data_IF_825610975191
#
_entry.id   IF_825610975191
#
_cell.length_a   1.000
_cell.length_b   1.000
_cell.length_c   1.000
_cell.angle_alpha   90.00
_cell.angle_beta   90.00
_cell.angle_gamma   90.00
#
_symmetry.space_group_name_H-M   'P 1'
#
loop_
_entity.id
_entity.type
_entity.pdbx_description
1 polymer ?
#
# COMPACT_ATOMS: atom_id res chain seq x y z
N UNK A 1 -11.59 -10.62 -7.31
CA UNK A 1 -11.39 -10.01 -5.90
C UNK A 1 -9.48 -9.44 -6.52
N UNK A 2 -9.11 -8.10 -6.89
CA UNK A 2 -7.88 -8.27 -7.11
C UNK A 2 -7.04 -8.33 -6.09
N UNK A 3 -5.75 -9.21 -5.91
CA UNK A 3 -4.69 -9.60 -5.26
C UNK A 3 -3.40 -9.42 -5.79
N UNK A 4 -2.47 -9.93 -5.45
CA UNK A 4 -0.80 -9.42 -6.00
C UNK A 4 -0.96 -10.53 -7.18
N UNK A 5 -1.62 -11.67 -6.86
CA UNK A 5 -1.60 -12.76 -7.80
C UNK A 5 -2.30 -12.66 -9.16
N UNK A 6 -3.29 -12.13 -8.83
CA UNK A 6 -4.15 -11.50 -10.00
C UNK A 6 -2.88 -10.42 -10.92
N UNK A 7 -2.71 -9.19 -10.42
CA UNK A 7 -2.20 -8.20 -10.59
C UNK A 7 -0.57 -8.61 -11.50
N UNK A 8 -0.08 -9.77 -10.76
CA UNK A 8 1.12 -10.21 -11.14
C UNK A 8 0.94 -11.03 -12.22
N UNK A 9 -0.06 -11.71 -12.62
CA UNK A 9 -0.38 -12.71 -13.83
C UNK A 9 -0.54 -12.34 -14.82
N UNK A 10 -1.23 -12.86 -16.03
CA UNK A 10 -1.29 -11.91 -17.18
C UNK A 10 -1.96 -10.81 -17.68
N UNK A 11 -1.67 -10.23 -18.76
CA UNK A 11 -2.33 -9.49 -19.17
C UNK A 11 -3.79 -8.54 -19.06
N UNK A 12 -4.21 -9.39 -19.51
CA UNK A 12 -5.92 -9.95 -19.51
C UNK A 12 -5.88 -9.89 -17.80
N UNK A 13 -5.51 -10.83 -16.68
CA UNK A 13 -5.48 -10.58 -15.68
C UNK A 13 -5.47 -9.37 -14.60
N UNK A 14 -4.54 -8.73 -15.33
CA UNK A 14 -3.78 -7.61 -14.36
C UNK A 14 -4.62 -6.26 -14.96
N UNK A 15 -5.38 -6.50 -15.98
CA UNK A 15 -6.18 -5.33 -16.91
C UNK A 15 -7.40 -5.37 -16.03
N UNK A 16 -8.03 -6.92 -15.70
CA UNK A 16 -9.04 -7.04 -14.85
C UNK A 16 -9.44 -6.42 -13.44
N UNK A 17 -8.17 -6.94 -12.65
CA UNK A 17 -7.54 -6.79 -11.25
C UNK A 17 -7.77 -4.93 -11.30
N UNK A 18 -7.08 -4.52 -12.23
CA UNK A 18 -6.75 -2.68 -12.45
C UNK A 18 -8.15 -1.99 -12.98
N UNK A 19 -9.08 -2.46 -13.25
CA UNK A 19 -10.32 -1.70 -13.78
C UNK A 19 -11.25 -2.55 -12.64
N UNK A 20 -11.29 -3.37 -11.25
CA UNK A 20 -12.06 -3.48 -10.45
C UNK A 20 -11.62 -2.26 -9.58
N UNK A 21 -10.33 -2.67 -8.87
CA UNK A 21 -9.16 -0.95 -8.17
C UNK A 21 -10.41 -0.22 -8.63
N UNK A 22 -9.96 0.63 -10.04
CA UNK A 22 -10.64 1.77 -10.50
C UNK A 22 -11.96 1.65 -10.19
N UNK A 23 -13.13 0.91 -10.69
CA UNK A 23 -14.50 0.55 -9.78
C UNK A 23 -14.72 1.15 -8.77
N UNK A 24 -13.78 0.28 -7.80
CA UNK A 24 -14.26 0.81 -6.27
C UNK A 24 -13.83 1.57 -5.80
N UNK A 25 -12.61 1.90 -5.91
CA UNK A 25 -11.92 3.29 -5.21
C UNK A 25 -11.93 4.65 -6.29
N UNK A 26 -12.29 4.51 -7.16
CA UNK A 26 -12.76 5.85 -7.91
C UNK A 26 -13.97 6.57 -8.66
N UNK A 27 -14.38 5.28 -9.01
CA UNK A 27 -15.97 5.82 -10.09
C UNK A 27 -16.88 5.60 -9.22
N UNK A 28 -17.28 4.50 -8.49
CA UNK A 28 -18.26 4.45 -7.27
C UNK A 28 -18.51 5.64 -5.97
N UNK A 29 -17.68 6.38 -6.08
CA UNK A 29 -17.44 7.54 -5.33
C UNK A 29 -16.35 7.90 -4.47
N UNK A 30 -16.61 9.20 -3.86
CA UNK A 30 -15.16 9.21 -3.32
C UNK A 30 -15.62 8.42 -1.94
N UNK A 31 -14.28 6.80 -1.78
CA UNK A 31 -13.98 6.61 -0.82
C UNK A 31 -13.00 7.20 -0.09
N UNK A 32 -13.06 6.83 1.39
CA UNK A 32 -12.88 7.70 3.03
C UNK A 32 -12.41 6.76 3.38
N UNK A 33 -11.19 6.63 4.00
CA UNK A 33 -10.47 5.80 4.82
C UNK A 33 -11.11 5.72 6.13
N UNK A 34 -12.12 4.91 6.88
CA UNK A 34 -12.34 4.75 8.27
C UNK A 34 -11.99 4.40 8.92
N UNK A 35 -10.68 3.22 8.78
CA UNK A 35 -10.21 2.75 9.84
C UNK A 35 -8.18 2.40 9.03
N UNK A 36 -7.50 2.61 10.33
CA UNK A 36 -6.24 1.98 9.72
C UNK A 36 -5.94 1.69 10.44
N UNK A 37 -4.90 0.33 10.58
CA UNK A 37 -4.04 -0.83 11.15
C UNK A 37 -2.71 -1.24 11.07
N UNK A 38 -2.02 -1.45 11.34
CA UNK A 38 -1.00 -2.33 11.09
C UNK A 38 -1.27 -3.71 11.38
N UNK A 39 -0.57 -4.53 10.09
CA UNK A 39 -0.62 -6.05 10.67
C UNK A 39 0.51 -6.63 11.02
N UNK A 40 0.27 -7.54 11.65
CA UNK A 40 1.27 -8.53 12.12
C UNK A 40 2.64 -8.69 11.70
N UNK A 41 2.74 -8.53 10.34
CA UNK A 41 3.93 -9.06 8.93
C UNK A 41 4.38 -7.70 9.00
N UNK A 42 3.82 -6.67 9.40
CA UNK A 42 4.34 -5.14 8.90
C UNK A 42 3.52 -4.57 8.18
N UNK A 43 2.44 -4.91 7.44
CA UNK A 43 1.39 -4.99 6.42
C UNK A 43 0.87 -3.19 6.77
N UNK A 44 -0.02 -2.65 6.14
CA UNK A 44 -0.87 -2.09 6.30
C UNK A 44 -2.48 -2.29 6.04
N UNK A 45 -3.40 -2.55 6.94
CA UNK A 45 -4.74 -2.83 6.51
C UNK A 45 -5.74 -1.22 6.36
N UNK A 46 -6.63 -1.45 5.50
CA UNK A 46 -7.55 0.07 5.61
C UNK A 46 -8.91 -0.52 5.41
N UNK A 47 -9.68 -0.25 6.51
CA UNK A 47 -11.08 -0.20 6.68
C UNK A 47 -11.58 1.08 5.26
N UNK A 48 -12.45 0.83 4.11
CA UNK A 48 -12.88 1.83 3.44
C UNK A 48 -14.57 2.04 3.97
N UNK A 49 -15.16 3.58 3.55
CA UNK A 49 -16.39 3.52 3.70
C UNK A 49 -17.27 3.01 3.00
N UNK A 50 -17.21 2.23 1.83
CA UNK A 50 -17.80 1.50 1.03
C UNK A 50 -17.66 0.19 1.23
N UNK A 51 -17.21 -0.51 2.35
CA UNK A 51 -17.40 -1.98 3.10
C UNK A 51 -16.03 -2.46 2.49
N UNK A 52 -15.28 -2.11 1.72
CA UNK A 52 -13.80 -2.29 0.57
C UNK A 52 -12.70 -2.17 2.08
N UNK A 53 -12.08 -3.48 2.76
CA UNK A 53 -10.89 -3.43 2.97
C UNK A 53 -9.68 -3.75 1.91
N UNK A 54 -8.18 -2.47 2.17
CA UNK A 54 -7.15 -2.91 1.60
C UNK A 54 -6.23 -3.51 2.01
N UNK A 55 -5.91 -4.53 1.78
CA UNK A 55 -4.44 -4.63 2.51
C UNK A 55 -3.32 -4.76 1.97
N UNK A 56 -2.21 -3.87 2.21
CA UNK A 56 -0.92 -3.70 1.39
C UNK A 56 -0.15 -4.63 2.38
N UNK A 57 0.57 -5.34 1.61
CA UNK A 57 2.29 -5.62 2.50
C UNK A 57 2.90 -5.60 1.15
N UNK A 58 4.11 -4.98 1.66
CA UNK A 58 5.31 -4.96 1.33
C UNK A 58 6.42 -6.84 1.42
N UNK A 59 7.12 -6.81 -0.17
CA UNK A 59 7.50 -8.21 -0.31
C UNK A 59 8.85 -8.16 0.00
N UNK A 60 9.42 -7.24 1.00
CA UNK A 60 10.63 -7.00 1.62
C UNK A 60 11.70 -7.23 0.99
N UNK A 61 11.92 -6.58 -0.64
CA UNK A 61 12.86 -7.22 -1.52
C UNK A 61 14.45 -6.22 -0.74
N UNK A 62 15.71 -6.55 -0.87
CA UNK A 62 16.43 -6.47 -0.06
C UNK A 62 17.01 -5.21 -1.07
N UNK A 63 17.51 -3.93 -0.49
CA UNK A 63 18.15 -2.55 -1.15
C UNK A 63 16.69 -2.26 -1.86
N UNK A 64 15.32 -2.76 -1.74
CA UNK A 64 14.37 -2.02 -2.21
C UNK A 64 13.38 -1.41 -0.86
N UNK A 65 12.81 0.31 -1.18
CA UNK A 65 12.01 1.05 -0.08
C UNK A 65 10.65 0.26 -0.16
N UNK A 66 10.10 -0.05 1.18
CA UNK A 66 9.32 -0.94 1.20
C UNK A 66 8.31 -0.28 1.84
N UNK A 67 8.54 1.03 2.63
CA UNK A 67 8.00 1.91 3.02
C UNK A 67 8.26 3.24 3.22
N UNK A 68 7.67 4.57 3.28
CA UNK A 68 8.58 5.79 3.50
C UNK A 68 6.96 6.89 4.32
N UNK A 69 7.76 6.72 5.42
CA UNK A 69 7.07 7.74 6.73
C UNK A 69 7.64 9.43 6.45
N UNK A 70 6.62 9.76 6.36
CA UNK A 70 6.82 12.00 6.03
C UNK A 70 5.91 12.84 6.48
N UNK A 71 6.14 13.51 6.86
CA UNK A 71 5.03 15.23 7.17
C UNK A 71 5.27 15.66 5.75
N UNK A 72 3.90 15.87 4.87
CA UNK A 72 3.66 16.61 4.20
C UNK A 72 4.12 17.99 3.95
N UNK A 73 4.51 18.23 3.30
CA UNK A 73 5.05 19.92 2.64
C UNK A 73 6.46 20.26 4.01
N UNK A 74 7.03 19.30 4.85
CA UNK A 74 8.19 19.25 5.21
C UNK A 74 9.18 19.10 4.81
N UNK A 75 10.55 19.87 4.07
CA UNK A 75 11.56 18.77 4.11
C UNK A 75 12.21 18.36 5.32
N UNK A 76 11.62 17.85 6.39
CA UNK A 76 12.35 17.24 7.31
C UNK A 76 12.44 16.25 7.38
N UNK A 77 13.28 15.16 7.94
CA UNK A 77 13.79 13.96 7.56
C UNK A 77 12.29 12.65 7.21
N UNK A 78 12.69 11.43 6.18
CA UNK A 78 11.76 11.00 6.21
C UNK A 78 11.96 9.96 7.44
N UNK A 79 11.12 9.14 7.81
CA UNK A 79 11.81 7.70 8.01
C UNK A 79 11.11 6.82 6.83
N UNK A 80 12.42 5.78 6.69
CA UNK A 80 12.02 4.56 5.73
C UNK A 80 12.59 3.52 6.25
N UNK A 81 11.77 2.32 5.38
CA UNK A 81 11.80 0.98 5.57
C UNK A 81 12.73 0.43 4.26
N UNK A 82 13.57 -0.40 4.76
CA UNK A 82 14.31 -0.99 3.20
C UNK A 82 14.16 -2.10 3.67
N UNK A 83 13.77 -3.49 2.47
CA UNK A 83 13.86 -4.66 2.71
C UNK A 83 13.91 -4.94 4.62
N UNK A 84 12.92 -4.74 4.71
CA UNK A 84 12.18 -5.07 6.12
C UNK A 84 12.60 -4.80 7.46
N UNK A 85 13.87 -3.56 6.86
CA UNK A 85 14.58 -3.21 8.18
C UNK A 85 14.62 -1.48 7.99
N UNK A 86 14.92 -0.65 9.24
CA UNK A 86 15.02 0.52 9.46
C UNK A 86 16.10 0.81 8.21
N UNK A 87 15.99 1.86 7.87
CA UNK A 87 17.34 2.71 6.81
C UNK A 87 17.84 3.55 7.97
N UNK A 88 19.15 2.71 8.20
CA UNK A 88 19.88 4.01 9.19
C UNK A 88 20.22 5.31 8.83
N UNK A 89 20.44 5.37 7.76
CA UNK A 89 20.34 6.68 6.86
C UNK A 89 19.11 7.56 7.18
N UNK A 90 17.89 7.13 7.34
CA UNK A 90 16.87 8.06 7.52
C UNK A 90 16.24 8.46 9.16
N UNK A 91 17.20 7.88 10.27
CA UNK A 91 17.41 8.50 11.86
C UNK A 91 18.38 9.40 12.23
N UNK A 92 19.45 9.36 11.41
CA UNK A 92 20.95 10.60 11.52
C UNK A 92 20.27 12.00 11.46
#
# INVERSE_FOLDING_TARGET
MATQAVLAGSDDAAHFGSSWLDTLLVKEGAVIVKGISATKSGGLQLAMSNGFCLEVVSDTVPDEEDWRLFELRSDAKHFVIEGGKIDPWSLS
#
